data_IF_818692640820
#
_entry.id   IF_818692640820
#
_cell.length_a   1.000
_cell.length_b   1.000
_cell.length_c   1.000
_cell.angle_alpha   90.00
_cell.angle_beta   90.00
_cell.angle_gamma   90.00
#
_symmetry.space_group_name_H-M   'P 1'
#
loop_
_entity.id
_entity.type
_entity.pdbx_description
1 polymer ?
#
# COMPACT_ATOMS: atom_id res chain seq x y z
N UNK A 1 9.21 -9.12 -10.19
CA UNK A 1 8.16 -8.31 -9.87
C UNK A 1 8.65 -7.09 -9.34
N UNK A 2 9.11 -5.30 -9.51
CA UNK A 2 9.12 -4.73 -8.22
C UNK A 2 8.29 -3.93 -7.97
N UNK A 3 7.26 -4.28 -7.76
CA UNK A 3 6.17 -3.98 -6.45
C UNK A 3 6.03 -4.73 -5.38
N UNK A 4 6.32 -3.56 -4.43
CA UNK A 4 6.67 -4.19 -3.24
C UNK A 4 5.46 -4.50 -2.51
N UNK A 5 4.65 -3.73 -2.32
CA UNK A 5 2.97 -4.33 -1.59
C UNK A 5 2.17 -3.84 -2.82
N UNK A 6 1.06 -4.85 -2.29
CA UNK A 6 -0.39 -4.78 -3.44
C UNK A 6 -1.37 -4.27 -2.04
N UNK A 7 -1.88 -3.51 -2.67
CA UNK A 7 -3.45 -2.85 -1.64
C UNK A 7 -4.59 -3.04 -2.49
N UNK A 8 -5.44 -3.39 -1.75
CA UNK A 8 -6.78 -3.14 -2.90
C UNK A 8 -7.79 -3.00 -2.35
N UNK A 9 -8.62 -1.85 -2.49
CA UNK A 9 -9.94 -1.37 -1.90
C UNK A 9 -10.35 -2.37 -2.03
N UNK A 10 -11.45 -2.98 -1.14
CA UNK A 10 -13.08 -3.37 -1.36
C UNK A 10 -13.45 -3.22 -2.03
N UNK A 11 -13.88 -1.84 -1.49
CA UNK A 11 -15.35 -1.17 -2.74
C UNK A 11 -14.59 -1.33 -4.11
N UNK A 12 -13.16 -1.52 -4.54
CA UNK A 12 -12.62 -1.46 -6.08
C UNK A 12 -13.07 -3.24 -6.36
N UNK A 13 -13.11 -3.77 -5.23
CA UNK A 13 -13.51 -5.48 -5.87
C UNK A 13 -14.54 -5.64 -6.13
N UNK A 14 -15.95 -4.85 -5.51
CA UNK A 14 -17.15 -4.87 -5.10
C UNK A 14 -17.38 -4.40 -6.55
N UNK A 15 -16.82 -2.98 -6.91
CA UNK A 15 -17.84 -2.71 -7.97
C UNK A 15 -17.10 -3.49 -9.32
N UNK A 16 -15.77 -3.49 -9.46
CA UNK A 16 -14.78 -4.07 -10.94
C UNK A 16 -14.72 -5.48 -10.95
N UNK A 17 -15.11 -6.13 -9.69
CA UNK A 17 -15.06 -7.64 -10.40
C UNK A 17 -16.30 -8.33 -10.15
N UNK A 18 -16.53 -9.57 -11.15
CA UNK A 18 -17.48 -10.52 -11.28
C UNK A 18 -17.58 -11.44 -10.27
N UNK A 19 -18.65 -12.32 -9.79
CA UNK A 19 -18.86 -13.20 -8.43
C UNK A 19 -17.48 -14.21 -9.13
N UNK A 20 -17.40 -14.68 -10.18
CA UNK A 20 -16.25 -15.46 -10.68
C UNK A 20 -15.14 -15.03 -10.08
N UNK A 21 -14.63 -14.01 -10.47
CA UNK A 21 -13.27 -13.09 -10.48
C UNK A 21 -12.68 -12.99 -8.64
N UNK A 22 -13.96 -12.64 -7.89
CA UNK A 22 -14.51 -12.74 -6.28
C UNK A 22 -13.38 -14.37 -5.78
N UNK A 23 -14.15 -14.76 -6.54
CA UNK A 23 -14.20 -16.59 -5.79
C UNK A 23 -12.68 -16.54 -5.75
N UNK A 24 -12.09 -16.42 -7.37
CA UNK A 24 -10.58 -16.71 -7.61
C UNK A 24 -9.64 -15.94 -6.66
N UNK A 25 -10.31 -14.59 -6.18
CA UNK A 25 -9.31 -13.92 -5.63
C UNK A 25 -9.32 -14.30 -4.19
N UNK A 26 -10.22 -15.42 -3.59
CA UNK A 26 -10.31 -15.55 -2.53
C UNK A 26 -9.40 -16.78 -2.27
N UNK A 27 -9.79 -17.58 -3.32
CA UNK A 27 -8.82 -18.85 -3.77
C UNK A 27 -7.15 -18.76 -3.39
N UNK A 28 -6.60 -17.08 -4.18
CA UNK A 28 -5.00 -17.36 -3.78
C UNK A 28 -4.78 -16.78 -3.04
N UNK A 29 -6.15 -15.72 -2.07
CA UNK A 29 -5.68 -15.45 -0.48
C UNK A 29 -5.20 -16.67 0.27
N UNK A 30 -6.54 -17.75 0.12
CA UNK A 30 -6.21 -19.11 1.35
C UNK A 30 -5.32 -19.97 1.02
N UNK A 31 -4.80 -19.76 -0.72
CA UNK A 31 -3.00 -20.68 -0.93
C UNK A 31 -2.23 -19.95 -0.05
N UNK A 32 -1.94 -18.35 -0.27
CA UNK A 32 -1.08 -17.48 0.50
C UNK A 32 -1.04 -18.06 2.35
N UNK A 33 -1.81 -17.89 2.20
CA UNK A 33 -2.26 -18.10 3.59
C UNK A 33 -2.21 -19.55 4.39
N UNK A 34 -2.29 -20.45 3.76
CA UNK A 34 -1.66 -22.16 4.13
C UNK A 34 -0.53 -22.32 4.23
N UNK A 35 0.31 -21.71 2.85
CA UNK A 35 1.41 -21.53 2.72
C UNK A 35 2.44 -20.89 3.70
N UNK A 36 2.21 -19.33 4.15
CA UNK A 36 2.44 -18.62 5.07
C UNK A 36 2.87 -19.65 6.93
N UNK A 37 1.34 -20.13 6.52
CA UNK A 37 0.91 -21.01 8.14
C UNK A 37 2.12 -22.33 7.93
N UNK A 38 1.63 -23.07 7.04
CA UNK A 38 3.08 -24.21 6.66
C UNK A 38 4.54 -23.41 7.04
N UNK A 39 4.78 -22.46 7.23
CA UNK A 39 6.30 -22.03 7.22
C UNK A 39 6.29 -21.43 8.81
N UNK A 40 5.37 -21.76 9.77
CA UNK A 40 4.62 -21.02 10.80
C UNK A 40 4.92 -19.45 10.56
N UNK A 41 4.78 -19.04 9.70
CA UNK A 41 4.28 -17.74 10.40
C UNK A 41 2.84 -17.37 10.24
N UNK A 42 2.26 -15.95 10.69
CA UNK A 42 0.90 -15.68 10.55
C UNK A 42 0.38 -15.89 9.49
N UNK A 43 -0.94 -16.43 9.09
CA UNK A 43 -1.22 -16.46 7.70
C UNK A 43 -1.76 -15.44 6.56
N UNK A 44 -2.23 -14.31 7.68
CA UNK A 44 -2.72 -12.95 7.24
C UNK A 44 -1.52 -11.67 8.05
N UNK A 45 -0.88 -11.04 7.18
CA UNK A 45 -0.73 -9.76 7.65
C UNK A 45 -1.54 -9.00 8.06
N UNK A 46 -2.09 -8.23 8.70
CA UNK A 46 -2.55 -7.22 9.21
C UNK A 46 -1.73 -6.02 8.74
N UNK A 47 -2.32 -5.49 8.06
CA UNK A 47 -1.76 -3.57 7.49
C UNK A 47 -2.53 -2.52 8.46
N UNK A 48 -2.14 -1.50 9.41
CA UNK A 48 -2.87 0.05 9.60
C UNK A 48 -2.48 0.13 8.14
N UNK A 49 -3.63 0.83 7.32
CA UNK A 49 -3.56 1.77 6.95
C UNK A 49 -4.55 3.44 6.93
N UNK A 50 -2.96 4.10 6.39
CA UNK A 50 -3.54 5.76 7.31
C UNK A 50 -4.04 6.53 6.07
N UNK A 51 -5.31 7.33 6.33
CA UNK A 51 -5.52 8.02 4.84
C UNK A 51 -4.88 9.43 5.52
N UNK A 52 -4.11 9.64 4.45
CA UNK A 52 -3.05 11.13 4.62
C UNK A 52 -3.73 12.57 4.45
N UNK A 53 -4.92 12.27 3.93
CA UNK A 53 -5.64 13.22 4.04
C UNK A 53 -6.50 14.17 4.82
N UNK A 54 -6.69 12.75 5.76
CA UNK A 54 -7.47 13.29 7.66
C UNK A 54 -6.27 13.87 8.60
N UNK A 55 -6.86 14.89 9.25
CA UNK A 55 -6.54 15.70 10.25
C UNK A 55 -5.58 14.83 11.32
N UNK A 56 -5.78 13.42 11.14
CA UNK A 56 -5.16 12.72 11.99
C UNK A 56 -3.87 12.20 12.04
N UNK A 57 -3.63 12.30 10.42
CA UNK A 57 -2.61 11.39 9.56
C UNK A 57 -1.08 11.89 10.57
N UNK A 58 -0.88 13.24 10.85
CA UNK A 58 0.17 13.80 11.40
C UNK A 58 0.77 13.27 12.54
N UNK A 59 -0.54 13.09 13.35
CA UNK A 59 -0.49 12.66 14.50
C UNK A 59 0.19 11.10 14.59
N UNK A 60 -0.44 10.18 13.68
CA UNK A 60 0.37 9.05 13.52
C UNK A 60 1.25 8.56 12.93
N UNK A 61 1.95 9.66 11.97
CA UNK A 61 3.39 9.97 11.74
C UNK A 61 3.91 10.19 12.62
N UNK A 62 3.82 11.15 13.51
CA UNK A 62 5.11 11.33 14.82
C UNK A 62 5.05 10.13 15.83
N UNK A 63 4.04 9.67 15.88
CA UNK A 63 3.88 8.16 16.71
C UNK A 63 4.71 7.28 16.07
N UNK A 64 4.66 6.62 14.90
CA UNK A 64 5.67 6.25 14.39
C UNK A 64 7.03 6.96 13.86
N UNK A 65 7.93 8.15 13.92
CA UNK A 65 8.68 8.35 14.30
C UNK A 65 9.18 8.23 15.62
N UNK A 66 8.26 8.11 16.29
CA UNK A 66 8.81 8.01 17.83
C UNK A 66 9.50 6.92 18.37
N UNK A 67 8.81 6.11 17.65
CA UNK A 67 9.06 4.44 17.98
C UNK A 67 10.26 3.84 16.88
N UNK A 68 11.13 4.81 15.69
CA UNK A 68 11.76 4.74 15.01
C UNK A 68 11.39 3.55 13.79
N UNK A 69 9.99 3.77 13.49
CA UNK A 69 9.07 3.36 12.68
C UNK A 69 8.71 4.19 11.30
N UNK A 70 9.33 5.21 11.11
CA UNK A 70 9.26 5.92 10.06
C UNK A 70 10.22 6.48 9.97
N UNK A 71 11.13 6.59 9.38
CA UNK A 71 12.49 7.47 8.82
C UNK A 71 11.94 8.23 7.51
N UNK A 72 12.23 9.30 7.42
CA UNK A 72 12.69 9.89 5.62
C UNK A 72 12.97 9.05 4.24
N UNK A 73 12.97 8.08 4.32
CA UNK A 73 13.52 7.21 3.46
C UNK A 73 12.70 7.35 2.02
N UNK A 74 14.22 8.12 1.14
CA UNK A 74 13.67 7.97 0.09
C UNK A 74 13.39 6.52 -0.93
N UNK A 75 12.38 6.29 -1.29
CA UNK A 75 12.24 5.21 -2.51
C UNK A 75 12.03 5.65 -3.51
N UNK A 76 13.35 5.17 -4.62
CA UNK A 76 12.99 5.67 -5.45
C UNK A 76 11.68 5.59 -6.30
N UNK A 77 11.08 4.13 -5.49
CA UNK A 77 9.59 3.91 -6.85
C UNK A 77 7.96 4.43 -6.02
N UNK A 78 8.34 5.46 -5.01
CA UNK A 78 7.39 5.92 -4.55
C UNK A 78 7.68 7.54 -5.68
N UNK A 79 6.24 7.93 -6.29
CA UNK A 79 5.80 8.88 -6.77
C UNK A 79 5.87 9.67 -5.55
N UNK A 80 7.26 10.74 -5.24
CA UNK A 80 6.61 11.67 -4.45
C UNK A 80 6.17 13.28 -5.46
N UNK A 81 5.09 13.77 -4.82
CA UNK A 81 4.97 14.71 -5.57
C UNK A 81 5.59 15.91 -4.85
N UNK A 82 5.55 17.05 -5.82
CA UNK A 82 5.57 18.25 -4.97
C UNK A 82 4.62 19.15 -5.06
N UNK A 83 4.05 20.06 -4.06
CA UNK A 83 2.85 21.15 -4.38
C UNK A 83 3.93 22.33 -3.97
N UNK A 84 3.94 23.71 -4.69
CA UNK A 84 4.09 24.75 -4.76
C UNK A 84 2.99 25.51 -4.82
N UNK A 85 2.44 26.06 -3.47
CA UNK A 85 1.49 26.75 -3.92
C UNK A 85 0.15 25.93 -4.94
N UNK A 86 -0.56 26.59 -5.30
CA UNK A 86 -1.98 26.09 -6.18
C UNK A 86 -1.05 24.40 -7.38
N UNK A 87 0.36 24.69 -7.61
CA UNK A 87 0.92 23.72 -8.42
C UNK A 87 1.15 22.52 -7.91
N UNK A 88 0.97 21.33 -8.73
CA UNK A 88 1.22 20.26 -8.58
C UNK A 88 2.34 19.74 -9.14
N UNK A 89 3.46 20.09 -8.95
CA UNK A 89 4.93 19.45 -9.70
C UNK A 89 5.00 17.43 -9.44
N UNK A 90 4.71 17.20 -10.70
CA UNK A 90 5.16 15.74 -10.76
C UNK A 90 6.54 15.69 -11.38
N UNK A 91 7.51 14.63 -10.60
CA UNK A 91 8.71 14.35 -11.15
C UNK A 91 8.77 13.67 -12.39
N UNK A 92 9.79 14.96 -13.33
CA UNK A 92 10.08 14.63 -14.76
C UNK A 92 10.19 12.85 -14.62
N UNK A 93 9.54 11.85 -15.01
CA UNK A 93 9.73 10.80 -15.63
C UNK A 93 10.61 11.04 -16.94
N UNK A 94 12.14 10.43 -16.62
CA UNK A 94 12.65 10.28 -17.53
C UNK A 94 12.12 9.16 -18.54
N UNK A 95 11.82 9.53 -19.77
CA UNK A 95 11.05 8.81 -20.78
C UNK A 95 12.27 8.36 -21.59
N UNK A 96 12.49 7.27 -21.27
CA UNK A 96 14.15 6.60 -21.37
C UNK A 96 14.60 6.92 -23.23
N UNK A 97 15.67 6.92 -23.22
CA UNK A 97 16.31 6.82 -24.52
C UNK A 97 17.46 5.36 -24.54
#
# INVERSE_FOLDING_TARGET
MKIKHTVIKNEDINKYLNQQEKEDLLRLFHKIQYSRVSEGKVGFNMYLVVNTDETYAEDVVRVLQENGHWEPTHDPNQVEFRQEGNTMELPETEVGA
#
